data_IF_628653838987
#
_entry.id   IF_628653838987
#
_cell.length_a   1.000
_cell.length_b   1.000
_cell.length_c   1.000
_cell.angle_alpha   90.00
_cell.angle_beta   90.00
_cell.angle_gamma   90.00
#
_symmetry.space_group_name_H-M   'P 1'
#
loop_
_entity.id
_entity.type
_entity.pdbx_description
1 polymer ?
#
# COMPACT_ATOMS: atom_id res chain seq x y z
N UNK A 1 -12.10 -0.71 -24.07
CA UNK A 1 -12.86 -0.05 -22.57
C UNK A 1 -12.96 1.34 -23.06
N UNK A 2 -14.22 2.14 -22.80
CA UNK A 2 -14.17 3.41 -23.04
C UNK A 2 -14.16 3.98 -21.46
N UNK A 3 -13.57 4.72 -20.59
CA UNK A 3 -13.86 5.09 -19.45
C UNK A 3 -13.87 7.07 -19.51
N UNK A 4 -14.28 7.48 -18.29
CA UNK A 4 -14.37 8.51 -17.89
C UNK A 4 -12.47 9.29 -17.54
N UNK A 5 -12.48 10.61 -18.00
CA UNK A 5 -11.10 11.06 -18.27
C UNK A 5 -10.53 11.69 -16.62
N UNK A 6 -9.02 11.42 -16.46
CA UNK A 6 -8.90 11.75 -15.24
C UNK A 6 -7.14 12.67 -15.25
N UNK A 7 -6.77 13.65 -15.28
CA UNK A 7 -5.87 14.42 -15.62
C UNK A 7 -5.05 13.70 -15.38
N UNK A 8 -4.58 13.26 -13.97
CA UNK A 8 -3.43 12.75 -13.67
C UNK A 8 -3.49 11.41 -12.47
N UNK A 9 -2.36 10.89 -12.21
CA UNK A 9 -2.25 9.76 -10.84
C UNK A 9 -1.81 10.59 -9.44
N UNK A 10 -1.62 9.70 -8.73
CA UNK A 10 -1.35 10.18 -7.64
C UNK A 10 0.17 10.02 -7.79
N UNK A 11 0.88 9.02 -8.30
CA UNK A 11 2.32 8.95 -8.35
C UNK A 11 2.53 10.27 -9.63
N UNK A 12 1.99 10.92 -10.02
CA UNK A 12 2.57 11.70 -11.20
C UNK A 12 2.24 13.06 -10.34
N UNK A 13 1.19 13.04 -9.34
CA UNK A 13 0.96 14.18 -8.36
C UNK A 13 2.42 13.87 -7.62
N UNK A 14 2.95 13.31 -6.92
CA UNK A 14 3.58 13.11 -5.65
C UNK A 14 5.09 13.53 -6.14
N UNK A 15 5.24 12.66 -7.42
CA UNK A 15 7.01 13.02 -8.21
C UNK A 15 6.71 14.71 -8.64
N UNK A 16 5.69 15.57 -8.89
CA UNK A 16 5.62 16.86 -9.39
C UNK A 16 6.18 17.78 -7.35
N UNK A 17 6.09 17.05 -7.33
CA UNK A 17 6.32 17.57 -5.64
C UNK A 17 7.29 17.56 -4.99
N UNK A 18 8.30 16.87 -5.77
CA UNK A 18 9.96 16.89 -5.46
C UNK A 18 10.26 16.46 -4.41
N UNK A 19 9.59 15.24 -3.68
CA UNK A 19 10.02 14.40 -2.51
C UNK A 19 9.33 15.18 -0.99
N UNK A 20 8.31 16.21 -1.40
CA UNK A 20 7.44 16.94 -0.59
C UNK A 20 6.30 16.27 -0.98
N UNK A 21 5.53 15.71 0.49
CA UNK A 21 4.47 15.50 0.46
C UNK A 21 3.25 16.48 0.05
N UNK A 22 1.73 16.07 -0.53
CA UNK A 22 1.07 17.05 -0.65
C UNK A 22 0.78 17.65 0.92
N UNK A 23 -0.55 18.77 0.31
CA UNK A 23 -0.97 19.21 2.07
C UNK A 23 -1.90 18.18 2.84
N UNK A 24 -1.97 18.35 3.93
CA UNK A 24 -2.41 17.90 4.61
C UNK A 24 -4.28 17.38 4.12
N UNK A 25 -4.61 18.54 3.55
CA UNK A 25 -5.96 18.37 3.55
C UNK A 25 -6.47 17.29 1.92
N UNK A 26 -5.26 17.51 1.22
CA UNK A 26 -5.34 16.61 0.03
C UNK A 26 -4.97 15.56 0.38
N UNK A 27 -4.05 14.55 1.82
CA UNK A 27 -4.03 13.59 1.77
C UNK A 27 -5.23 12.55 2.94
N UNK A 28 -5.81 13.81 3.11
CA UNK A 28 -6.47 13.41 4.25
C UNK A 28 -7.85 12.86 3.26
N UNK A 29 -8.44 13.74 2.37
CA UNK A 29 -9.33 13.72 0.75
C UNK A 29 -8.92 12.52 0.15
N UNK A 30 -7.92 12.52 -0.77
CA UNK A 30 -7.48 11.47 -1.10
C UNK A 30 -7.62 10.06 -0.53
N UNK A 31 -6.81 9.63 1.13
CA UNK A 31 -7.19 8.51 1.57
C UNK A 31 -8.37 8.30 1.94
N UNK A 32 -9.63 8.99 2.60
CA UNK A 32 -10.41 8.75 2.19
C UNK A 32 -11.38 8.13 1.11
N UNK A 33 -11.47 9.17 0.09
CA UNK A 33 -11.73 7.98 -1.07
C UNK A 33 -11.34 7.11 -1.21
N UNK A 34 -9.48 6.43 -1.05
CA UNK A 34 -9.21 5.68 -1.33
C UNK A 34 -9.70 4.21 -0.74
N UNK A 35 -9.93 4.65 0.70
CA UNK A 35 -10.35 3.69 1.70
C UNK A 35 -11.91 3.74 1.54
N UNK A 36 -12.92 4.47 0.97
CA UNK A 36 -14.14 4.22 0.52
C UNK A 36 -14.27 3.30 -0.57
N UNK A 37 -13.42 3.36 -1.77
CA UNK A 37 -13.06 2.56 -3.18
C UNK A 37 -12.96 0.92 -2.69
N UNK A 38 -12.02 0.92 -1.89
CA UNK A 38 -11.60 -0.39 -1.31
C UNK A 38 -12.84 -1.07 -0.18
N UNK A 39 -13.48 -0.38 0.40
CA UNK A 39 -14.30 -0.50 1.41
C UNK A 39 -15.82 -1.07 -0.21
N UNK A 40 -15.82 -0.35 -0.90
CA UNK A 40 -16.65 -1.13 -1.78
C UNK A 40 -16.57 -2.41 -2.24
N UNK A 41 -15.10 -2.40 -3.05
CA UNK A 41 -14.79 -3.82 -3.07
C UNK A 41 -14.74 -4.49 -2.69
N UNK A 42 -14.24 -4.60 -1.35
CA UNK A 42 -14.07 -5.41 -0.49
C UNK A 42 -16.03 -6.37 -0.03
N UNK A 43 -16.45 -5.55 -0.21
CA UNK A 43 -18.45 -6.07 0.01
C UNK A 43 -18.90 -7.10 -1.06
N UNK A 44 -18.44 -6.16 -2.67
CA UNK A 44 -18.14 -6.74 -3.83
C UNK A 44 -17.37 -8.00 -3.76
N UNK A 45 -16.66 -8.20 -2.88
CA UNK A 45 -16.22 -10.21 -2.86
C UNK A 45 -15.05 -9.46 -4.09
N UNK A 46 -14.33 -8.28 -4.47
CA UNK A 46 -13.68 -7.91 -5.65
C UNK A 46 -11.98 -7.46 -5.05
N UNK A 47 -11.32 -8.48 -5.04
CA UNK A 47 -9.55 -7.82 -5.02
C UNK A 47 -9.19 -7.24 -6.30
N UNK A 48 -8.47 -6.01 -5.79
CA UNK A 48 -8.11 -5.58 -7.20
C UNK A 48 -6.17 -6.10 -7.18
N UNK A 49 -5.85 -6.54 -6.23
CA UNK A 49 -3.98 -7.20 -6.47
C UNK A 49 -3.04 -6.09 -6.75
N UNK A 50 -3.40 -4.89 -7.15
CA UNK A 50 -2.74 -3.62 -7.74
C UNK A 50 -2.72 -2.86 -7.14
N UNK A 51 -3.36 -2.34 -5.96
CA UNK A 51 -2.95 -1.01 -5.61
C UNK A 51 -2.22 -0.37 -5.24
N UNK A 52 -1.87 0.81 -5.83
CA UNK A 52 -0.78 1.43 -6.02
C UNK A 52 -0.88 2.95 -6.57
N UNK A 53 0.40 4.20 -6.56
CA UNK A 53 -0.15 5.18 -6.42
C UNK A 53 -0.09 5.80 -8.38
N UNK A 54 0.19 4.88 -9.04
CA UNK A 54 0.02 5.12 -10.56
C UNK A 54 -1.57 4.58 -10.84
N UNK A 55 -2.19 3.48 -10.21
CA UNK A 55 -3.29 3.01 -10.53
C UNK A 55 -4.45 4.15 -9.54
N UNK A 56 -4.09 5.36 -9.06
CA UNK A 56 -5.31 6.02 -8.41
C UNK A 56 -4.91 7.39 -8.86
N UNK A 57 -5.87 7.69 -9.89
CA UNK A 57 -6.45 9.20 -10.68
C UNK A 57 -6.65 9.81 -9.99
N UNK A 58 -6.50 11.20 -10.46
CA UNK A 58 -6.52 11.95 -9.29
C UNK A 58 -7.27 12.85 -10.27
N UNK A 59 -7.99 14.17 -9.51
CA UNK A 59 -8.56 15.47 -10.21
C UNK A 59 -8.12 16.59 -9.11
N UNK A 60 -6.95 17.32 -8.91
CA UNK A 60 -6.50 18.27 -8.37
C UNK A 60 -7.37 19.16 -8.39
N UNK A 61 -7.91 19.94 -8.78
CA UNK A 61 -9.00 20.71 -9.40
C UNK A 61 -10.03 21.22 -8.47
N UNK A 62 -10.57 19.71 -8.42
CA UNK A 62 -11.79 18.87 -7.64
C UNK A 62 -11.62 18.71 -6.26
N UNK A 63 -10.12 17.31 -5.92
CA UNK A 63 -10.17 16.57 -5.31
C UNK A 63 -10.33 15.46 -5.39
N UNK A 64 -10.76 14.84 -6.18
CA UNK A 64 -11.50 13.57 -6.46
C UNK A 64 -10.06 12.43 -6.93
N UNK A 65 -10.45 11.76 -6.39
CA UNK A 65 -9.85 10.65 -6.72
C UNK A 65 -10.40 8.91 -7.08
N UNK A 66 -10.16 8.31 -8.07
CA UNK A 66 -10.65 7.01 -8.69
C UNK A 66 -9.39 6.37 -8.77
N UNK A 67 -10.10 4.72 -8.29
CA UNK A 67 -9.17 3.52 -8.41
C UNK A 67 -9.46 2.93 -9.90
N UNK A 68 -8.19 2.75 -10.31
CA UNK A 68 -8.35 2.25 -11.74
C UNK A 68 -7.37 1.00 -12.26
N UNK A 69 -7.06 0.31 -13.40
CA UNK A 69 -6.47 -0.67 -13.82
C UNK A 69 -6.69 -1.79 -13.06
N UNK A 70 -8.41 -2.14 -13.52
CA UNK A 70 -8.76 -3.40 -12.72
C UNK A 70 -8.22 -5.27 -13.52
N UNK A 71 -7.36 -5.19 -15.02
CA UNK A 71 -6.51 -6.17 -15.01
C UNK A 71 -6.10 -7.13 -14.42
N UNK A 72 -5.61 -6.78 -13.13
CA UNK A 72 -4.80 -8.02 -11.85
C UNK A 72 -6.17 -8.14 -10.92
N UNK A 73 -7.65 -7.46 -10.92
CA UNK A 73 -8.68 -8.06 -10.11
C UNK A 73 -8.62 -9.29 -10.20
N UNK A 74 -9.66 -9.76 -9.22
CA UNK A 74 -10.43 -11.07 -8.90
C UNK A 74 -11.40 -11.19 -8.57
N UNK A 75 -12.70 -11.73 -8.55
CA UNK A 75 -13.57 -11.75 -7.94
C UNK A 75 -13.15 -12.95 -6.55
N UNK A 76 -12.97 -12.63 -5.26
CA UNK A 76 -12.23 -13.57 -4.20
C UNK A 76 -13.40 -14.64 -3.89
N UNK A 77 -13.02 -16.01 -4.04
CA UNK A 77 -14.55 -17.02 -3.68
C UNK A 77 -13.51 -17.45 -1.81
N UNK A 78 -14.33 -18.02 -0.83
CA UNK A 78 -14.02 -18.74 -0.05
C UNK A 78 -13.47 -20.47 -0.32
N UNK A 79 -12.09 -20.50 -0.42
CA UNK A 79 -11.51 -21.97 -0.59
C UNK A 79 -11.21 -22.26 -1.41
N UNK A 80 -11.11 -21.25 -2.63
CA UNK A 80 -10.19 -21.29 -3.76
C UNK A 80 -8.87 -20.20 -3.69
N UNK A 81 -7.83 -21.15 -3.70
CA UNK A 81 -6.34 -20.37 -3.52
C UNK A 81 -6.71 -19.80 -4.85
N UNK A 82 -5.66 -18.57 -4.54
CA UNK A 82 -4.85 -17.83 -5.35
C UNK A 82 -3.63 -17.07 -5.34
N UNK A 83 -3.02 -17.11 -6.33
CA UNK A 83 -1.47 -16.60 -6.84
C UNK A 83 -1.22 -15.23 -5.51
N UNK A 84 -0.38 -15.97 -5.18
CA UNK A 84 0.62 -15.28 -3.82
C UNK A 84 1.39 -13.63 -4.47
N UNK A 85 1.74 -14.16 -5.92
CA UNK A 85 2.63 -13.10 -6.46
C UNK A 85 2.16 -12.14 -7.18
N UNK A 86 0.62 -11.65 -7.12
CA UNK A 86 0.29 -10.80 -7.42
C UNK A 86 -0.05 -9.54 -6.17
N UNK A 87 0.12 -8.52 -6.91
CA UNK A 87 0.93 -7.32 -6.29
C UNK A 87 1.78 -6.84 -6.30
N UNK A 88 2.11 -5.38 -6.79
CA UNK A 88 3.77 -4.58 -6.99
C UNK A 88 4.21 -4.82 -5.17
N UNK A 89 5.08 -4.78 -5.46
CA UNK A 89 6.24 -5.38 -4.24
C UNK A 89 6.18 -4.46 -3.01
N UNK A 90 6.06 -2.73 -3.88
CA UNK A 90 6.10 -2.42 -2.33
C UNK A 90 5.21 -2.19 -1.89
N UNK A 91 3.91 -2.22 -2.36
CA UNK A 91 2.55 -1.96 -1.64
C UNK A 91 1.85 -4.03 -1.40
N UNK A 92 2.88 -4.49 -1.45
CA UNK A 92 2.48 -6.26 -1.14
C UNK A 92 2.51 -6.40 0.37
N UNK A 93 1.25 -7.18 0.59
CA UNK A 93 1.29 -7.52 2.06
C UNK A 93 2.27 -8.88 2.67
N UNK A 94 2.64 -8.73 3.89
CA UNK A 94 3.33 -9.84 4.67
C UNK A 94 2.75 -11.05 4.37
N UNK A 95 1.37 -11.73 4.22
CA UNK A 95 0.78 -12.58 4.02
C UNK A 95 1.03 -13.43 2.67
N UNK A 96 0.94 -12.10 1.20
CA UNK A 96 1.72 -12.70 0.33
C UNK A 96 3.25 -12.95 0.11
N UNK A 97 3.97 -12.26 1.27
CA UNK A 97 5.04 -12.45 1.05
C UNK A 97 5.63 -13.54 1.74
N UNK A 98 4.77 -14.00 2.68
CA UNK A 98 4.91 -15.45 2.86
C UNK A 98 4.12 -16.91 2.42
N UNK A 99 3.98 -16.58 1.27
CA UNK A 99 3.34 -17.61 0.23
C UNK A 99 1.69 -17.75 0.79
N UNK A 100 1.17 -16.76 1.56
CA UNK A 100 -0.25 -17.32 1.80
C UNK A 100 -0.99 -17.97 0.45
N UNK A 101 -2.10 -18.44 -0.05
CA UNK A 101 -2.32 -18.85 -1.02
C UNK A 101 -3.77 -18.91 -1.07
N UNK A 102 -4.78 -18.58 0.48
CA UNK A 102 -6.11 -18.39 0.82
C UNK A 102 -6.01 -16.68 1.64
N UNK A 103 -6.56 -15.53 0.61
CA UNK A 103 -6.38 -14.48 1.33
C UNK A 103 -7.51 -13.90 0.94
N UNK A 104 -7.92 -12.59 1.92
CA UNK A 104 -9.10 -12.06 1.17
C UNK A 104 -8.85 -10.49 0.45
N UNK A 105 -9.77 -9.77 0.09
CA UNK A 105 -9.70 -8.63 -0.14
C UNK A 105 -8.66 -7.78 0.77
N UNK A 106 -9.16 -7.88 1.77
CA UNK A 106 -7.77 -7.27 3.09
C UNK A 106 -6.55 -6.90 2.74
N UNK A 107 -5.87 -7.64 1.65
CA UNK A 107 -4.59 -7.69 0.86
C UNK A 107 -4.86 -6.05 0.42
N UNK A 108 -5.69 -5.48 -0.36
CA UNK A 108 -5.56 -4.51 -0.63
C UNK A 108 -5.54 -3.30 0.30
N UNK A 109 -6.37 -3.42 1.38
CA UNK A 109 -6.39 -2.54 2.54
C UNK A 109 -4.94 -2.24 3.06
N UNK A 110 -4.25 -3.36 2.97
CA UNK A 110 -2.78 -3.03 3.67
C UNK A 110 -2.07 -2.19 2.36
N UNK A 111 -2.32 -2.73 0.95
CA UNK A 111 -1.56 -1.71 -0.21
C UNK A 111 -2.22 -0.44 0.15
N UNK A 112 -3.12 0.05 0.30
CA UNK A 112 -3.66 1.36 1.13
C UNK A 112 -3.34 2.18 1.95
N UNK A 113 -2.71 1.31 2.78
CA UNK A 113 -2.14 2.04 4.18
C UNK A 113 -0.55 2.19 3.65
N UNK A 114 0.26 1.12 2.67
CA UNK A 114 1.28 1.82 2.25
C UNK A 114 1.03 3.10 1.21
N UNK A 115 0.29 3.13 0.70
CA UNK A 115 -0.15 4.11 0.12
C UNK A 115 0.21 5.70 0.57
N UNK A 116 -1.08 5.93 1.98
CA UNK A 116 -1.30 6.55 2.58
C UNK A 116 0.57 6.71 3.65
N UNK A 117 1.21 6.34 3.93
CA UNK A 117 2.42 6.57 4.55
C UNK A 117 3.34 7.14 3.65
N UNK A 118 3.24 6.35 2.24
CA UNK A 118 3.93 7.48 1.22
C UNK A 118 3.40 8.59 0.58
N UNK A 119 1.98 8.96 1.13
CA UNK A 119 1.89 10.08 1.12
C UNK A 119 2.25 11.11 2.06
N UNK A 120 2.38 10.55 3.27
CA UNK A 120 2.83 11.25 4.49
C UNK A 120 4.55 11.63 4.77
N UNK A 121 4.81 10.80 3.79
CA UNK A 121 6.49 10.83 3.74
C UNK A 121 7.03 11.38 2.34
N UNK A 122 6.38 11.76 1.50
CA UNK A 122 6.57 11.65 0.21
C UNK A 122 7.82 11.16 -0.78
N UNK A 123 7.50 9.71 -0.02
CA UNK A 123 8.18 8.51 -0.54
C UNK A 123 7.68 7.41 -0.62
N UNK A 124 8.27 6.27 -1.44
CA UNK A 124 7.50 4.43 -1.07
C UNK A 124 7.67 4.09 0.34
N UNK A 125 6.82 3.82 1.10
CA UNK A 125 6.92 3.27 2.29
C UNK A 125 7.95 2.28 2.94
N UNK A 126 8.00 1.29 1.89
CA UNK A 126 8.44 -0.02 1.86
C UNK A 126 9.37 -0.48 0.80
N UNK A 127 10.52 0.43 0.39
CA UNK A 127 11.34 -0.04 -1.01
C UNK A 127 12.24 -1.03 -0.92
N UNK A 128 11.48 -2.03 -0.72
CA UNK A 128 12.26 -4.15 -1.05
C UNK A 128 12.72 -3.74 -2.16
N UNK A 129 14.31 -4.31 -1.94
CA UNK A 129 14.78 -4.94 -3.32
C UNK A 129 14.68 -6.11 -4.33
N UNK A 130 13.73 -6.76 -3.34
CA UNK A 130 13.40 -8.34 -3.45
C UNK A 130 12.44 -8.42 -2.52
N UNK A 131 11.35 -9.61 -2.62
CA UNK A 131 10.57 -10.31 -1.57
C UNK A 131 11.24 -10.22 -0.24
N UNK A 132 11.88 -10.99 -0.13
CA UNK A 132 12.42 -11.43 1.31
C UNK A 132 13.14 -9.71 1.97
N UNK A 133 13.80 -8.50 1.52
CA UNK A 133 14.25 -7.66 1.46
C UNK A 133 12.80 -6.80 1.73
N UNK A 134 11.61 -6.75 1.22
CA UNK A 134 10.64 -6.43 1.12
C UNK A 134 10.11 -6.77 2.67
N UNK A 135 9.76 -8.03 3.02
CA UNK A 135 9.67 -8.53 4.11
C UNK A 135 10.15 -8.16 4.81
N UNK A 136 11.84 -7.79 5.27
CA UNK A 136 12.37 -7.50 6.36
C UNK A 136 12.05 -6.51 6.58
N UNK A 137 11.58 -5.25 5.60
CA UNK A 137 11.44 -4.12 5.97
C UNK A 137 10.43 -3.72 6.70
N UNK A 138 9.40 -4.84 6.42
CA UNK A 138 8.18 -4.58 7.39
C UNK A 138 8.49 -4.67 8.74
N UNK A 139 8.62 -6.26 8.81
CA UNK A 139 8.85 -6.78 9.88
C UNK A 139 9.98 -5.79 10.75
N UNK A 140 11.23 -5.36 10.15
CA UNK A 140 12.23 -4.28 11.09
C UNK A 140 11.35 -3.25 11.42
N UNK A 141 10.37 -2.92 10.80
CA UNK A 141 9.20 -1.49 11.18
C UNK A 141 8.08 -1.87 12.24
N UNK A 142 7.53 -3.26 11.82
CA UNK A 142 6.50 -3.55 12.93
C UNK A 142 6.37 -4.63 13.96
N UNK A 143 7.87 -5.16 13.91
CA UNK A 143 8.07 -6.40 15.11
C UNK A 143 7.92 -7.74 14.14
N UNK A 144 8.39 -8.53 14.73
CA UNK A 144 7.98 -10.22 14.29
C UNK A 144 6.82 -10.27 14.31
N UNK A 145 5.49 -10.81 13.47
CA UNK A 145 4.39 -11.63 13.70
C UNK A 145 4.45 -12.52 15.03
N UNK A 146 3.27 -12.14 16.12
CA UNK A 146 3.78 -13.51 17.11
C UNK A 146 2.61 -14.57 15.96
N UNK A 147 2.48 -15.90 16.90
CA UNK A 147 2.26 -17.08 16.36
C UNK A 147 0.49 -16.92 15.54
N UNK A 148 0.11 -16.27 16.33
CA UNK A 148 -1.61 -15.68 15.62
C UNK A 148 -1.65 -15.43 14.81
N UNK A 149 -0.87 -13.87 14.68
CA UNK A 149 -0.81 -12.99 13.05
C UNK A 149 -0.43 -14.11 12.27
N UNK A 150 0.70 -14.83 12.55
CA UNK A 150 1.14 -16.19 11.61
C UNK A 150 0.21 -16.81 10.88
N UNK A 151 -1.03 -17.35 12.18
CA UNK A 151 -2.10 -18.36 11.65
C UNK A 151 -3.00 -17.46 10.66
N UNK A 152 -2.95 -16.34 11.34
CA UNK A 152 -4.33 -15.33 10.47
C UNK A 152 -4.06 -14.66 9.17
N UNK A 153 -2.91 -14.60 9.52
CA UNK A 153 -1.99 -14.23 7.71
C UNK A 153 -2.18 -15.92 6.45
N UNK A 154 -2.39 -17.18 7.34
CA UNK A 154 -2.51 -18.26 6.64
C UNK A 154 -1.02 -18.62 6.04
N UNK A 155 0.14 -17.76 6.78
CA UNK A 155 1.32 -18.06 6.66
C UNK A 155 1.99 -19.40 5.59
N UNK A 156 2.68 -19.64 4.33
CA UNK A 156 3.21 -20.99 4.37
C UNK A 156 4.85 -21.06 4.03
N UNK A 157 5.35 -19.79 4.30
CA UNK A 157 6.08 -19.57 5.04
C UNK A 157 6.91 -19.53 6.17
N UNK A 158 8.66 -19.57 6.78
CA UNK A 158 8.53 -18.86 7.91
C UNK A 158 9.43 -17.54 7.94
N UNK A 159 9.56 -17.06 8.67
CA UNK A 159 10.38 -15.56 9.08
C UNK A 159 11.78 -16.46 9.32
N UNK A 160 12.69 -15.38 8.39
CA UNK A 160 14.20 -16.42 8.83
C UNK A 160 14.91 -14.83 9.84
N UNK A 161 15.65 -14.42 10.87
CA UNK A 161 16.32 -13.78 11.34
C UNK A 161 15.73 -12.74 11.25
N UNK A 162 14.24 -12.41 12.24
CA UNK A 162 13.75 -10.94 12.45
C UNK A 162 14.35 -10.45 13.90
N UNK A 163 14.41 -9.40 13.99
CA UNK A 163 13.84 -8.55 15.72
C UNK A 163 12.87 -9.32 16.45
N UNK A 164 12.67 -9.41 17.43
CA UNK A 164 11.23 -9.40 18.15
C UNK A 164 10.64 -8.03 18.19
N UNK A 165 11.82 -7.05 18.66
CA UNK A 165 10.93 -5.74 18.84
C UNK A 165 11.11 -4.48 17.67
N UNK A 166 10.10 -3.77 17.66
CA UNK A 166 9.52 -2.95 16.42
C UNK A 166 9.95 -1.69 16.40
N UNK A 167 11.45 -1.06 15.63
CA UNK A 167 11.56 0.13 15.45
C UNK A 167 10.64 1.55 15.27
N UNK A 168 9.56 0.93 14.79
CA UNK A 168 8.51 2.00 14.15
C UNK A 168 9.24 2.74 12.92
N UNK A 169 8.18 3.34 12.39
CA UNK A 169 8.90 4.48 11.46
C UNK A 169 9.70 5.42 11.38
N UNK A 170 11.27 5.39 10.54
CA UNK A 170 12.20 6.31 10.75
C UNK A 170 11.91 7.82 10.78
N UNK A 171 12.20 8.74 11.61
CA UNK A 171 12.11 9.75 10.51
C UNK A 171 12.56 10.26 9.94
N UNK A 172 12.40 11.10 8.53
CA UNK A 172 13.28 11.45 7.41
C UNK A 172 14.47 12.25 8.05
N UNK A 173 15.77 12.18 7.54
CA UNK A 173 16.47 13.04 7.74
C UNK A 173 16.12 14.24 7.47
N UNK A 174 15.73 15.21 8.03
CA UNK A 174 15.89 16.46 7.89
C UNK A 174 16.91 17.00 7.06
N UNK A 175 17.19 17.40 5.78
CA UNK A 175 18.49 18.07 5.70
C UNK A 175 18.39 19.08 6.31
N UNK A 176 19.48 19.07 7.01
CA UNK A 176 20.00 20.80 8.04
C UNK A 176 20.31 21.14 6.80
N UNK A 177 19.09 22.43 6.60
CA UNK A 177 19.08 23.84 5.64
C UNK A 177 17.86 24.38 5.76
N UNK A 178 16.59 24.06 5.52
CA UNK A 178 15.70 24.45 5.67
C UNK A 178 15.46 25.11 7.24
N UNK A 179 15.68 26.41 7.20
CA UNK A 179 15.47 27.29 7.93
C UNK A 179 13.75 27.19 7.90
N UNK A 180 13.16 27.01 9.05
CA UNK A 180 12.02 27.71 9.32
C UNK A 180 11.86 29.00 10.09
N UNK A 181 11.28 29.80 9.01
CA UNK A 181 11.14 31.15 9.39
C UNK A 181 9.41 30.66 9.49
N UNK A 182 8.69 31.71 10.49
CA UNK A 182 7.23 31.74 10.56
C UNK A 182 6.80 32.68 10.09
#
# INVERSE_FOLDING_TARGET
MVFDYMPTTLSALVKKLGGRHPNYLDIKLYTWQLFNGLMFLFHSHICHRDIKPQNLLVEPAIGNLKIADFGSAKVMKRCVQSTSYQVTRFYRPPELLLEATFYSPLVDVWSGGCVYGELLRGGVLFPGRDAKHQLKLIVDTLGIPSDDEMNDMGANAGIEGGRTTARGFKPEKVEDGASWRD
#
